data_IF_028417880422
#
_entry.id   IF_028417880422
#
_cell.length_a   1.000
_cell.length_b   1.000
_cell.length_c   1.000
_cell.angle_alpha   90.00
_cell.angle_beta   90.00
_cell.angle_gamma   90.00
#
_symmetry.space_group_name_H-M   'P 1'
#
loop_
_entity.id
_entity.type
_entity.pdbx_description
1 polymer ?
#
# COMPACT_ATOMS: atom_id res chain seq x y z
N UNK A 1 -19.56 -24.98 -4.71
CA UNK A 1 -19.29 -24.81 -3.12
C UNK A 1 -18.06 -24.26 -2.90
N UNK A 2 -18.35 -23.80 -1.31
CA UNK A 2 -17.65 -22.35 -1.31
C UNK A 2 -15.72 -22.22 -1.54
N UNK A 3 -15.82 -21.16 -2.03
CA UNK A 3 -14.26 -20.34 -2.18
C UNK A 3 -13.89 -19.97 -0.83
N UNK A 4 -12.65 -20.89 -0.13
CA UNK A 4 -12.33 -20.17 1.06
C UNK A 4 -10.66 -19.66 0.33
N UNK A 5 -11.68 -18.39 0.44
CA UNK A 5 -10.16 -17.50 -0.09
C UNK A 5 -10.06 -17.14 1.16
N UNK A 6 -8.95 -17.33 1.85
CA UNK A 6 -8.59 -17.15 3.04
C UNK A 6 -8.08 -15.64 2.98
N UNK A 7 -8.99 -14.97 4.10
CA UNK A 7 -9.42 -13.03 4.05
C UNK A 7 -7.63 -13.05 5.35
N UNK A 8 -6.56 -13.49 3.90
CA UNK A 8 -5.66 -12.69 4.85
C UNK A 8 -6.03 -10.95 5.57
N UNK A 9 -6.28 -10.55 6.36
CA UNK A 9 -6.17 -8.91 7.30
C UNK A 9 -5.22 -8.34 6.44
N UNK A 10 -5.52 -7.56 5.77
CA UNK A 10 -4.49 -6.57 4.79
C UNK A 10 -4.51 -5.53 6.00
N UNK A 11 -3.88 -5.40 6.64
CA UNK A 11 -3.69 -4.32 7.75
C UNK A 11 -3.35 -2.64 6.80
N UNK A 12 -3.24 -1.94 6.60
CA UNK A 12 -3.18 -0.89 5.69
C UNK A 12 -2.82 0.46 6.56
N UNK A 13 -1.77 0.88 6.54
CA UNK A 13 -2.18 2.58 7.55
C UNK A 13 -2.54 3.42 6.15
N UNK A 14 -4.66 3.12 7.32
CA UNK A 14 -4.98 4.13 6.32
C UNK A 14 -5.27 5.55 7.37
N UNK A 15 -4.34 6.73 6.74
CA UNK A 15 -4.04 8.03 7.25
C UNK A 15 -5.25 9.20 7.07
N UNK A 16 -6.17 9.84 7.44
CA UNK A 16 -6.83 10.73 6.88
C UNK A 16 -6.02 12.20 7.25
N UNK A 17 -5.73 13.02 6.44
CA UNK A 17 -5.13 14.35 6.32
C UNK A 17 -6.67 15.44 6.45
N UNK A 18 -7.06 15.48 7.28
CA UNK A 18 -8.58 16.03 8.07
C UNK A 18 -8.11 17.85 7.95
N UNK A 19 -8.49 18.21 7.08
CA UNK A 19 -8.93 19.91 7.25
C UNK A 19 -9.90 20.06 7.68
N UNK A 20 -9.61 20.95 8.93
CA UNK A 20 -11.24 21.38 9.73
C UNK A 20 -12.40 21.67 9.23
N UNK A 21 -13.26 20.48 9.90
CA UNK A 21 -14.59 20.88 10.44
C UNK A 21 -15.37 19.84 11.36
N UNK A 22 -15.12 20.50 12.45
CA UNK A 22 -14.86 19.84 13.74
C UNK A 22 -15.99 18.46 14.51
N UNK A 23 -15.84 17.24 15.22
CA UNK A 23 -16.47 16.22 14.90
C UNK A 23 -17.87 16.84 16.46
N UNK A 24 -18.91 16.78 15.87
CA UNK A 24 -19.86 16.57 16.99
C UNK A 24 -20.41 15.76 17.10
N UNK A 25 -19.63 15.28 18.51
CA UNK A 25 -20.78 14.39 19.35
C UNK A 25 -19.79 14.11 20.77
N UNK A 26 -20.73 14.90 21.36
CA UNK A 26 -19.85 15.13 23.10
C UNK A 26 -19.86 14.00 24.16
N UNK A 27 -19.07 13.22 23.80
CA UNK A 27 -18.96 12.28 24.82
C UNK A 27 -17.86 12.42 25.51
N UNK A 28 -17.73 12.20 27.01
CA UNK A 28 -16.61 12.38 27.42
C UNK A 28 -15.53 11.47 27.31
N UNK A 29 -14.51 12.25 26.48
CA UNK A 29 -13.19 11.97 25.75
C UNK A 29 -12.18 10.85 27.26
N UNK A 30 -11.86 9.87 26.59
CA UNK A 30 -11.30 8.83 27.70
C UNK A 30 -10.18 9.68 27.55
N UNK A 31 -9.65 10.50 27.12
CA UNK A 31 -8.31 10.94 27.26
C UNK A 31 -8.13 12.21 27.86
N UNK A 32 -8.14 12.14 29.30
CA UNK A 32 -8.42 13.24 30.70
C UNK A 32 -7.17 13.53 31.31
N UNK A 33 -6.26 12.48 30.93
CA UNK A 33 -5.04 12.95 31.75
C UNK A 33 -4.29 13.61 30.57
N UNK A 34 -3.29 14.02 30.98
CA UNK A 34 -1.99 15.63 29.97
C UNK A 34 -0.36 15.38 30.84
N UNK A 35 0.57 14.87 29.76
CA UNK A 35 1.42 15.23 30.42
C UNK A 35 2.43 16.03 29.26
N UNK A 36 2.99 17.58 29.36
CA UNK A 36 3.82 17.65 28.89
C UNK A 36 4.92 17.43 28.55
N UNK A 37 5.63 17.39 27.44
CA UNK A 37 6.96 17.51 27.32
C UNK A 37 7.86 18.57 26.57
N UNK A 38 9.02 19.01 26.09
CA UNK A 38 9.76 19.83 25.31
C UNK A 38 9.25 20.09 24.06
N UNK A 39 8.61 18.92 23.48
CA UNK A 39 7.69 18.51 22.35
C UNK A 39 6.61 18.39 21.68
N UNK A 40 6.17 17.44 23.31
CA UNK A 40 4.33 17.33 22.83
C UNK A 40 3.76 17.24 24.30
N UNK A 41 2.30 17.71 23.99
CA UNK A 41 1.50 17.61 25.10
C UNK A 41 0.64 16.36 24.36
N UNK A 42 1.09 15.76 25.71
CA UNK A 42 0.38 14.07 25.25
C UNK A 42 -0.71 13.99 26.32
N UNK A 43 -2.30 13.45 25.39
CA UNK A 43 -3.60 13.69 26.07
C UNK A 43 -3.89 11.99 25.76
N UNK A 44 -4.05 11.27 27.37
CA UNK A 44 -3.99 9.87 26.82
C UNK A 44 -5.06 9.21 28.32
N UNK A 45 -5.27 7.99 28.31
CA UNK A 45 -6.04 7.66 29.38
C UNK A 45 -5.38 7.70 30.26
N UNK A 46 -5.97 7.81 31.89
CA UNK A 46 -5.34 7.47 32.96
C UNK A 46 -5.44 5.93 33.30
N UNK A 47 -5.39 5.62 32.63
CA UNK A 47 -6.16 4.03 33.18
C UNK A 47 -4.42 3.39 32.56
N UNK A 48 -4.12 4.40 31.56
CA UNK A 48 -2.78 3.35 30.77
C UNK A 48 -1.41 4.61 30.57
N UNK A 49 -1.17 4.75 31.69
CA UNK A 49 0.01 6.18 31.56
C UNK A 49 1.71 5.37 30.84
N UNK A 50 1.74 3.85 31.51
CA UNK A 50 2.67 3.20 30.87
C UNK A 50 2.88 3.34 28.84
N UNK A 51 1.71 2.91 28.72
CA UNK A 51 1.29 3.22 26.71
C UNK A 51 1.65 4.54 26.70
N UNK A 52 1.40 5.70 27.74
CA UNK A 52 1.29 6.76 27.11
C UNK A 52 2.97 7.44 27.51
N UNK A 53 3.51 6.88 28.13
CA UNK A 53 4.96 6.85 28.06
C UNK A 53 6.00 6.17 27.19
N UNK A 54 5.56 4.99 26.84
CA UNK A 54 6.45 4.41 25.47
C UNK A 54 5.95 5.05 24.21
N UNK A 55 4.67 5.42 24.05
CA UNK A 55 4.54 6.33 22.89
C UNK A 55 5.04 7.59 22.95
N UNK A 56 5.23 8.39 24.15
CA UNK A 56 6.05 9.53 23.74
C UNK A 56 7.51 9.53 23.69
N UNK A 57 8.18 8.15 24.02
CA UNK A 57 9.30 8.13 23.92
C UNK A 57 9.78 7.74 22.61
N UNK A 58 8.42 7.03 21.64
CA UNK A 58 8.62 7.08 20.40
C UNK A 58 8.72 7.85 19.48
N UNK A 59 7.49 8.79 20.01
CA UNK A 59 7.42 10.24 19.28
C UNK A 59 8.76 10.84 19.37
N UNK A 60 9.42 11.53 20.34
CA UNK A 60 10.56 12.17 20.71
C UNK A 60 11.88 11.32 19.96
N UNK A 61 12.02 10.08 19.89
CA UNK A 61 12.89 9.83 18.76
C UNK A 61 12.81 9.96 17.47
N UNK A 62 11.48 9.15 16.92
CA UNK A 62 11.25 9.85 15.79
C UNK A 62 11.19 11.34 15.03
N UNK A 63 10.78 12.08 16.02
CA UNK A 63 11.06 13.64 15.48
C UNK A 63 12.16 13.90 15.24
N UNK A 64 13.11 13.41 15.97
CA UNK A 64 14.15 13.96 15.86
C UNK A 64 14.90 13.40 14.38
N UNK A 65 14.77 12.12 14.30
CA UNK A 65 14.89 11.14 13.32
C UNK A 65 14.69 12.03 11.87
N UNK A 66 13.01 12.09 11.69
CA UNK A 66 12.34 12.79 10.73
C UNK A 66 12.86 14.03 10.04
N UNK A 67 12.69 15.05 11.74
CA UNK A 67 13.27 15.97 11.18
C UNK A 67 14.92 16.29 10.96
N UNK A 68 15.76 15.52 11.24
CA UNK A 68 17.07 16.00 10.78
C UNK A 68 16.88 15.20 9.04
N UNK A 69 16.36 14.50 8.69
CA UNK A 69 15.74 14.19 7.39
C UNK A 69 15.09 14.94 6.50
N UNK A 70 14.30 15.70 6.97
CA UNK A 70 13.28 16.63 6.24
C UNK A 70 14.01 18.18 6.41
N UNK A 71 14.90 18.21 7.22
CA UNK A 71 15.71 19.48 7.49
C UNK A 71 14.36 20.30 8.16
N UNK A 72 13.73 19.94 9.09
CA UNK A 72 12.98 20.05 10.18
C UNK A 72 13.72 21.22 11.39
N UNK A 73 13.84 22.51 11.55
CA UNK A 73 14.53 22.41 13.11
C UNK A 73 13.55 22.61 14.22
N UNK A 74 14.12 20.99 15.38
CA UNK A 74 13.10 20.82 16.59
C UNK A 74 12.86 22.09 16.86
N UNK A 75 11.63 23.23 17.98
CA UNK A 75 11.64 23.58 18.43
C UNK A 75 11.20 23.42 19.98
N UNK A 76 11.85 23.53 20.71
CA UNK A 76 11.51 23.35 22.26
C UNK A 76 10.59 24.89 22.47
N UNK A 77 9.37 24.52 23.34
CA UNK A 77 8.06 25.05 23.33
C UNK A 77 7.02 25.28 22.35
N UNK A 78 6.89 24.55 21.16
CA UNK A 78 5.80 24.85 20.43
C UNK A 78 5.50 22.94 20.34
N UNK A 79 5.02 22.34 21.41
CA UNK A 79 4.56 21.19 21.69
C UNK A 79 3.54 21.07 20.35
N UNK A 80 3.29 19.54 19.81
CA UNK A 80 2.67 18.93 18.79
C UNK A 80 1.63 18.32 19.61
N UNK A 81 0.19 18.34 19.73
CA UNK A 81 -0.88 18.02 20.14
C UNK A 81 -0.42 15.90 20.04
N UNK A 82 -0.54 15.51 20.63
CA UNK A 82 -0.32 13.84 20.91
C UNK A 82 -1.44 13.09 21.04
N UNK A 83 -2.55 12.44 20.73
CA UNK A 83 -3.47 11.93 21.16
C UNK A 83 -3.51 10.54 21.18
N UNK A 84 -2.97 9.76 22.58
CA UNK A 84 -2.88 8.35 22.35
C UNK A 84 -3.95 7.65 22.91
N UNK A 85 -4.94 6.95 21.85
CA UNK A 85 -5.68 5.80 22.32
C UNK A 85 -5.56 4.78 22.59
N UNK A 86 -6.04 3.70 23.39
CA UNK A 86 -5.52 2.81 24.19
C UNK A 86 -5.92 1.88 23.39
N UNK A 87 -7.06 1.64 22.63
CA UNK A 87 -8.16 0.95 21.66
C UNK A 87 -8.45 1.61 20.53
N UNK A 88 -8.58 0.79 19.41
CA UNK A 88 -9.03 1.18 17.97
C UNK A 88 -10.37 1.63 18.04
N UNK A 89 -11.45 1.36 18.84
CA UNK A 89 -12.66 1.65 19.31
C UNK A 89 -12.68 3.11 19.36
N UNK A 90 -11.70 3.47 20.39
CA UNK A 90 -12.37 4.76 21.21
C UNK A 90 -11.51 5.62 20.07
N UNK A 91 -10.10 5.33 19.48
CA UNK A 91 -9.45 5.83 18.28
C UNK A 91 -11.01 6.05 17.36
N UNK A 92 -11.30 5.31 16.39
CA UNK A 92 -12.25 5.66 15.69
C UNK A 92 -13.63 6.55 15.97
N UNK A 93 -14.03 5.96 17.35
CA UNK A 93 -15.14 6.89 17.92
C UNK A 93 -15.27 8.48 18.14
N UNK A 94 -14.00 8.71 18.87
CA UNK A 94 -13.49 9.89 19.35
C UNK A 94 -13.26 10.61 18.51
N UNK A 95 -12.11 10.08 17.45
CA UNK A 95 -11.98 10.52 16.48
C UNK A 95 -12.93 10.91 15.44
N UNK A 96 -14.16 10.62 15.83
CA UNK A 96 -15.28 10.96 14.15
C UNK A 96 -15.06 10.35 13.06
N UNK A 97 -14.12 9.25 12.65
CA UNK A 97 -13.87 8.58 11.40
C UNK A 97 -14.73 7.62 11.08
N UNK A 98 -14.85 7.83 9.74
CA UNK A 98 -15.58 6.80 8.92
C UNK A 98 -14.87 5.83 8.60
N UNK A 99 -13.86 5.42 8.52
CA UNK A 99 -13.08 4.14 8.22
C UNK A 99 -12.32 3.54 9.12
N UNK A 100 -12.75 2.47 9.84
CA UNK A 100 -12.40 1.43 10.16
C UNK A 100 -11.03 1.26 10.35
N UNK A 101 -10.21 1.29 9.15
CA UNK A 101 -8.87 0.33 9.00
C UNK A 101 -7.86 1.54 9.04
N UNK A 102 -8.19 2.96 9.66
CA UNK A 102 -7.31 4.22 10.25
C UNK A 102 -6.81 3.78 11.44
N UNK A 103 -5.94 4.19 11.01
CA UNK A 103 -4.69 3.71 12.60
C UNK A 103 -3.92 5.32 13.56
N UNK A 104 -3.95 6.33 12.16
CA UNK A 104 -3.09 7.26 12.81
C UNK A 104 -4.17 8.38 12.17
N UNK A 105 -4.12 9.61 12.79
CA UNK A 105 -4.29 10.93 11.87
C UNK A 105 -3.70 12.22 12.31
N UNK A 106 -3.60 13.09 11.00
CA UNK A 106 -2.48 14.25 11.85
C UNK A 106 -3.44 15.04 10.70
N UNK A 107 -3.84 16.23 11.76
CA UNK A 107 -4.55 17.45 11.40
C UNK A 107 -3.76 18.54 11.29
N UNK A 108 -3.64 19.09 10.03
CA UNK A 108 -3.16 20.58 9.67
C UNK A 108 -3.70 22.01 10.58
N UNK A 109 -5.21 22.04 11.01
CA UNK A 109 -5.70 22.91 11.99
C UNK A 109 -4.85 23.33 12.81
N UNK A 110 -4.63 22.19 14.05
CA UNK A 110 -4.09 22.25 15.13
C UNK A 110 -2.76 21.43 15.46
N UNK A 111 -1.68 21.25 13.95
CA UNK A 111 -0.97 20.10 14.83
C UNK A 111 -1.30 18.96 15.28
N UNK A 112 -2.00 18.13 15.44
CA UNK A 112 -2.63 17.11 16.14
C UNK A 112 -2.45 16.04 15.51
N UNK A 113 -1.72 15.05 16.33
CA UNK A 113 -1.49 13.66 16.04
C UNK A 113 -2.41 12.93 17.05
N UNK A 114 -2.81 11.91 16.48
CA UNK A 114 -4.02 11.03 17.25
C UNK A 114 -3.43 9.55 16.74
N UNK A 115 -3.04 8.72 17.46
CA UNK A 115 -2.65 7.49 16.87
C UNK A 115 -3.31 6.10 17.46
N UNK A 116 -3.59 5.00 17.24
CA UNK A 116 -4.18 4.24 17.29
C UNK A 116 -2.72 3.16 18.26
N UNK A 117 -2.73 3.37 19.93
CA UNK A 117 -2.00 2.87 20.21
C UNK A 117 -2.43 1.04 20.43
N UNK A 118 -3.65 0.94 20.50
CA UNK A 118 -3.83 -0.58 20.20
C UNK A 118 -2.70 -1.76 20.18
N UNK A 119 -2.22 -1.35 18.87
CA UNK A 119 -1.41 -2.15 17.71
C UNK A 119 -2.36 -3.10 16.96
N UNK A 120 -4.14 -2.82 16.71
CA UNK A 120 -4.71 -4.01 16.02
C UNK A 120 -3.99 -4.31 14.88
N UNK A 121 -3.56 -2.68 13.85
CA UNK A 121 -3.70 -3.46 12.80
C UNK A 121 -2.06 -3.32 12.56
N UNK A 122 -1.66 -1.83 13.00
CA UNK A 122 -0.31 -2.05 12.60
C UNK A 122 0.70 -1.87 13.65
N UNK A 123 1.97 -1.94 13.85
CA UNK A 123 2.79 -1.30 15.00
C UNK A 123 2.58 0.63 15.16
N UNK A 124 2.22 0.68 16.72
CA UNK A 124 1.72 2.25 17.18
C UNK A 124 3.32 3.05 16.60
N UNK A 125 4.02 2.84 16.47
CA UNK A 125 5.15 3.07 15.92
C UNK A 125 5.33 3.73 14.83
N UNK A 126 4.73 3.06 13.75
CA UNK A 126 4.54 2.62 12.07
C UNK A 126 3.83 3.71 12.16
N UNK A 127 2.78 3.78 12.60
CA UNK A 127 1.44 5.01 12.33
C UNK A 127 1.77 6.28 13.17
N UNK A 128 2.77 6.40 14.25
CA UNK A 128 3.04 7.46 14.87
C UNK A 128 3.85 8.47 13.69
N UNK A 129 5.01 7.47 13.13
CA UNK A 129 6.32 8.31 12.27
C UNK A 129 5.26 8.65 11.28
N UNK A 130 4.30 7.91 10.57
CA UNK A 130 3.53 8.52 9.20
C UNK A 130 3.21 9.13 9.56
N UNK A 131 2.15 9.76 10.65
CA UNK A 131 1.41 10.90 11.18
C UNK A 131 2.36 12.11 11.63
N UNK A 132 3.64 11.29 11.96
CA UNK A 132 4.42 12.77 12.59
C UNK A 132 5.00 13.44 11.50
N UNK A 133 5.29 12.44 10.33
CA UNK A 133 5.76 13.38 8.62
C UNK A 133 4.78 13.88 8.16
N UNK A 134 3.31 14.30 8.21
CA UNK A 134 2.75 14.81 7.75
C UNK A 134 2.95 16.43 8.51
N UNK A 135 2.59 16.24 10.34
CA UNK A 135 3.02 17.76 10.78
C UNK A 135 4.34 18.16 10.68
N UNK A 136 5.28 17.69 10.65
CA UNK A 136 6.93 17.97 9.98
C UNK A 136 6.79 19.14 9.35
N UNK A 137 6.20 18.29 7.70
CA UNK A 137 6.03 18.80 6.49
C UNK A 137 5.07 19.80 6.84
N UNK A 138 4.16 20.04 7.15
CA UNK A 138 2.94 21.15 7.51
C UNK A 138 3.77 22.31 7.94
N UNK A 139 4.39 21.90 9.07
CA UNK A 139 5.50 22.66 9.70
C UNK A 139 6.66 23.67 8.90
N UNK A 140 7.00 22.85 8.27
CA UNK A 140 8.13 23.39 7.25
C UNK A 140 7.12 24.87 6.40
N UNK A 141 6.22 24.03 5.52
CA UNK A 141 5.64 24.42 4.29
C UNK A 141 4.66 25.53 5.12
N UNK A 142 4.20 25.36 6.08
CA UNK A 142 2.86 25.67 6.72
C UNK A 142 1.82 26.04 5.29
N UNK A 143 1.10 26.82 5.28
CA UNK A 143 0.06 26.97 4.23
C UNK A 143 0.39 26.39 2.56
N UNK A 144 1.80 26.64 2.24
CA UNK A 144 2.50 26.07 1.41
C UNK A 144 2.32 24.63 1.21
N UNK A 145 2.27 23.83 2.12
CA UNK A 145 1.68 22.52 1.77
C UNK A 145 0.75 21.74 0.94
N UNK A 146 -0.07 22.66 0.76
CA UNK A 146 -0.86 22.56 -0.54
C UNK A 146 -0.33 22.36 -1.84
N UNK A 147 0.65 23.16 -2.22
CA UNK A 147 1.36 22.97 -3.01
C UNK A 147 1.98 21.36 -3.46
N UNK A 148 2.16 20.57 -2.24
CA UNK A 148 2.91 19.43 -2.60
C UNK A 148 2.26 18.14 -3.10
N UNK A 149 2.28 17.69 -4.16
CA UNK A 149 1.26 16.75 -4.17
C UNK A 149 0.83 15.61 -3.41
N UNK A 150 0.00 14.93 -3.29
CA UNK A 150 -0.90 14.01 -2.42
C UNK A 150 0.47 12.86 -2.25
N UNK A 151 0.30 12.44 -3.50
CA UNK A 151 1.39 11.19 -3.92
C UNK A 151 2.86 11.49 -3.30
N UNK A 152 3.58 12.48 -3.29
CA UNK A 152 4.69 13.06 -2.91
C UNK A 152 4.75 13.24 -1.45
N UNK A 153 3.28 13.34 -0.80
CA UNK A 153 3.25 13.76 0.91
C UNK A 153 3.38 12.37 1.61
N UNK A 154 1.89 11.54 0.95
CA UNK A 154 2.05 10.39 1.34
C UNK A 154 3.07 9.24 1.08
N UNK A 155 3.74 9.55 -0.25
CA UNK A 155 5.19 8.87 -0.16
C UNK A 155 6.02 8.83 0.93
N UNK A 156 6.38 10.28 1.08
CA UNK A 156 7.75 10.43 1.87
C UNK A 156 7.36 9.95 3.23
N UNK A 157 5.91 9.95 3.68
CA UNK A 157 5.10 9.34 5.38
C UNK A 157 5.48 8.08 5.25
N UNK A 158 5.15 7.42 4.30
CA UNK A 158 5.16 6.33 3.84
C UNK A 158 7.15 5.67 3.54
N UNK A 159 7.77 6.30 3.14
CA UNK A 159 9.18 5.96 3.25
C UNK A 159 9.60 6.10 4.91
N UNK A 160 9.11 7.32 5.52
CA UNK A 160 10.08 7.59 6.91
C UNK A 160 9.52 6.54 8.08
N UNK A 161 8.15 6.27 7.92
CA UNK A 161 7.79 5.23 8.59
C UNK A 161 8.08 3.73 8.08
N UNK A 162 9.04 3.44 7.29
CA UNK A 162 9.17 2.30 6.71
C UNK A 162 8.15 1.27 6.32
N UNK A 163 6.93 1.95 6.23
CA UNK A 163 5.86 1.16 5.82
C UNK A 163 5.83 0.98 4.35
N UNK A 164 6.52 0.70 4.09
CA UNK A 164 6.37 -0.64 2.44
C UNK A 164 6.56 -2.18 2.41
N UNK A 165 5.55 -2.75 2.38
CA UNK A 165 5.22 -3.94 2.26
C UNK A 165 5.76 -4.49 1.30
N UNK A 166 5.73 -5.82 1.57
CA UNK A 166 6.00 -6.90 0.47
C UNK A 166 4.63 -7.00 -0.87
N UNK A 167 3.70 -6.45 -0.08
CA UNK A 167 2.08 -6.25 -0.66
C UNK A 167 2.24 -5.46 -1.08
N UNK A 168 2.76 -4.33 -1.08
CA UNK A 168 2.89 -2.87 -1.91
C UNK A 168 3.86 -2.85 -2.91
N UNK A 169 4.93 -3.92 -2.67
CA UNK A 169 6.06 -4.10 -3.67
C UNK A 169 4.85 -4.71 -5.08
N UNK A 170 4.37 -5.80 -4.47
CA UNK A 170 3.66 -7.00 -5.18
C UNK A 170 2.41 -6.39 -6.28
N UNK A 171 1.51 -5.11 -5.36
CA UNK A 171 0.48 -4.37 -6.02
C UNK A 171 1.16 -3.49 -7.50
N UNK A 172 2.17 -2.84 -6.77
CA UNK A 172 3.37 -1.69 -7.95
C UNK A 172 3.58 -2.80 -9.63
N UNK A 173 4.46 -3.87 -8.71
CA UNK A 173 5.09 -5.03 -9.70
C UNK A 173 3.59 -5.81 -10.86
N UNK A 174 2.21 -5.48 -10.13
CA UNK A 174 1.23 -6.16 -10.68
C UNK A 174 0.75 -5.30 -11.80
N UNK A 175 0.47 -4.30 -11.17
CA UNK A 175 0.05 -2.87 -11.91
C UNK A 175 0.94 -2.32 -13.36
N UNK A 176 2.19 -2.56 -13.01
CA UNK A 176 3.16 -2.21 -14.04
C UNK A 176 3.24 -3.35 -14.99
N UNK A 177 3.25 -4.44 -14.38
CA UNK A 177 2.98 -6.00 -15.60
C UNK A 177 1.79 -5.63 -16.47
N UNK A 178 0.64 -5.16 -15.86
CA UNK A 178 -0.74 -4.73 -16.31
C UNK A 178 -0.90 -3.67 -17.45
N UNK A 179 0.20 -2.83 -17.41
CA UNK A 179 -0.34 -1.63 -18.11
C UNK A 179 -1.06 -0.81 -17.57
N UNK A 180 -1.67 -0.88 -15.95
CA UNK A 180 -2.51 -0.25 -14.73
C UNK A 180 -2.02 0.40 -13.87
N UNK A 181 -0.95 1.07 -13.77
CA UNK A 181 -0.21 1.84 -12.94
C UNK A 181 -1.44 3.12 -12.98
N UNK A 182 -1.37 4.01 -12.01
CA UNK A 182 -2.24 5.42 -11.96
C UNK A 182 -1.04 6.04 -12.50
N UNK A 183 -1.39 7.44 -13.18
CA UNK A 183 -0.62 8.59 -13.30
C UNK A 183 0.00 9.29 -12.00
N UNK A 184 1.12 9.37 -11.59
CA UNK A 184 1.08 9.98 -10.20
C UNK A 184 0.11 11.42 -10.71
N UNK A 185 0.10 11.97 -11.18
CA UNK A 185 -0.22 13.60 -11.36
C UNK A 185 -2.04 13.15 -11.27
N UNK A 186 -2.73 12.50 -11.38
CA UNK A 186 -4.02 11.79 -11.09
C UNK A 186 -3.90 11.69 -9.77
N UNK A 187 -2.81 11.43 -8.81
CA UNK A 187 -3.22 11.32 -7.72
C UNK A 187 -2.53 12.61 -6.50
N UNK A 188 -2.02 13.56 -7.10
CA UNK A 188 -1.70 14.85 -6.73
C UNK A 188 -2.90 15.58 -5.66
N UNK A 189 -4.47 15.20 -5.86
CA UNK A 189 -5.32 15.84 -5.18
C UNK A 189 -6.12 14.69 -4.19
N UNK A 190 -5.90 13.64 -4.52
CA UNK A 190 -7.24 12.73 -4.24
C UNK A 190 -7.04 11.38 -4.40
N UNK A 191 -6.90 10.59 -3.86
CA UNK A 191 -6.88 8.79 -4.28
C UNK A 191 -8.35 8.58 -4.57
N UNK A 192 -8.25 7.91 -5.77
CA UNK A 192 -9.37 6.88 -6.30
C UNK A 192 -9.95 5.81 -5.09
N UNK A 193 -11.07 5.91 -4.73
CA UNK A 193 -11.73 4.71 -3.45
C UNK A 193 -11.54 3.38 -4.01
N UNK A 194 -11.85 3.01 -5.50
CA UNK A 194 -11.71 1.93 -5.88
C UNK A 194 -10.25 1.31 -6.13
N UNK A 195 -9.12 2.12 -6.17
CA UNK A 195 -7.67 1.54 -6.35
C UNK A 195 -6.73 2.73 -5.07
N UNK A 196 -7.47 3.01 -3.74
CA UNK A 196 -6.86 3.31 -2.69
C UNK A 196 -5.55 3.11 -2.15
N UNK A 197 -5.36 1.48 -2.12
CA UNK A 197 -4.02 0.08 -1.84
C UNK A 197 -3.29 0.84 -2.62
N UNK A 198 -3.20 0.81 -3.89
CA UNK A 198 -2.37 1.17 -5.06
C UNK A 198 -1.72 2.32 -5.39
N UNK A 199 -2.84 3.57 -5.11
CA UNK A 199 -2.43 4.79 -4.82
C UNK A 199 -1.29 4.87 -3.77
N UNK A 200 -1.89 4.36 -2.69
CA UNK A 200 -0.17 4.26 -1.91
C UNK A 200 0.85 3.83 -1.86
N UNK A 201 0.49 2.54 -2.26
CA UNK A 201 2.08 1.54 -2.92
C UNK A 201 2.98 2.66 -3.99
N UNK A 202 2.18 2.72 -5.19
CA UNK A 202 2.66 3.84 -5.64
C UNK A 202 3.62 5.26 -5.29
N UNK A 203 2.22 5.53 -4.72
CA UNK A 203 3.12 6.34 -3.42
C UNK A 203 4.63 6.23 -3.26
N UNK A 204 4.03 5.35 -2.22
CA UNK A 204 5.59 5.33 -1.56
C UNK A 204 6.65 4.58 -2.55
N UNK A 205 6.31 3.78 -3.60
CA UNK A 205 7.26 3.17 -5.04
C UNK A 205 7.47 4.98 -5.10
N UNK A 206 7.33 5.67 -5.23
CA UNK A 206 7.71 6.78 -5.82
C UNK A 206 8.74 7.70 -5.22
N UNK A 207 8.50 8.11 -3.75
CA UNK A 207 8.94 8.29 -2.66
C UNK A 207 11.13 7.78 -2.41
N UNK A 208 10.13 6.13 -2.60
CA UNK A 208 11.51 4.91 -2.76
C UNK A 208 12.37 5.46 -3.72
N UNK A 209 12.05 5.57 -4.86
CA UNK A 209 12.66 5.44 -6.12
C UNK A 209 13.48 7.19 -6.08
N UNK A 210 12.83 8.48 -5.61
CA UNK A 210 13.35 9.95 -5.93
C UNK A 210 14.25 9.44 -4.30
N UNK A 211 14.37 9.30 -3.44
CA UNK A 211 15.05 8.91 -2.29
C UNK A 211 16.55 8.01 -2.65
N UNK A 212 16.53 6.83 -3.02
CA UNK A 212 17.26 6.03 -3.43
C UNK A 212 18.20 6.33 -4.67
N UNK A 213 17.30 7.26 -5.75
CA UNK A 213 18.04 7.91 -7.41
C UNK A 213 18.51 9.36 -6.84
N UNK A 214 18.23 9.82 -5.89
CA UNK A 214 18.95 11.35 -5.76
C UNK A 214 19.48 11.39 -4.38
N UNK A 215 19.58 10.53 -3.46
CA UNK A 215 19.84 10.49 -2.01
C UNK A 215 19.29 11.15 -0.92
N UNK A 216 19.46 11.00 0.85
CA UNK A 216 18.44 10.71 1.81
C UNK A 216 18.46 12.46 1.79
N UNK A 217 19.69 13.41 1.38
CA UNK A 217 18.94 14.95 1.54
C UNK A 217 18.73 15.74 -0.08
N UNK A 218 17.77 14.66 -0.68
CA UNK A 218 16.62 15.28 -1.78
C UNK A 218 15.18 15.38 -1.04
N UNK A 219 14.88 14.87 0.03
CA UNK A 219 13.30 15.53 1.01
C UNK A 219 13.74 16.94 1.35
N UNK A 220 14.89 17.34 2.16
CA UNK A 220 14.79 17.92 2.55
C UNK A 220 15.67 19.60 1.52
N UNK A 221 15.68 19.05 0.61
CA UNK A 221 16.39 20.32 -0.48
C UNK A 221 14.55 20.48 -1.19
N UNK A 222 13.88 19.36 -1.44
CA UNK A 222 12.54 19.53 -1.78
C UNK A 222 11.95 20.64 -0.66
N UNK A 223 11.58 20.46 0.21
CA UNK A 223 10.54 21.03 1.48
C UNK A 223 11.75 22.48 1.32
N UNK A 224 12.42 22.64 1.20
CA UNK A 224 13.44 24.07 1.89
C UNK A 224 13.12 24.83 0.48
N UNK A 225 12.96 24.16 -0.68
CA UNK A 225 12.74 24.64 -2.21
C UNK A 225 11.14 25.02 -2.58
N UNK A 226 10.19 23.76 -2.09
CA UNK A 226 9.20 24.62 -1.74
C UNK A 226 8.51 25.33 -0.74
N UNK A 227 9.51 25.21 0.62
CA UNK A 227 9.09 26.51 1.01
C UNK A 227 9.19 27.98 0.30
N UNK A 228 10.23 28.15 0.05
CA UNK A 228 11.03 29.10 -0.70
C UNK A 228 10.11 29.97 -2.28
N UNK A 229 9.66 29.15 -2.60
CA UNK A 229 9.30 29.07 -3.99
C UNK A 229 7.78 29.21 -4.22
N UNK A 230 7.02 28.62 -3.19
CA UNK A 230 6.01 27.93 -3.67
C UNK A 230 5.19 26.96 -4.62
N UNK A 231 6.36 26.37 -5.48
CA UNK A 231 6.05 25.72 -6.74
C UNK A 231 6.99 24.25 -6.77
N UNK A 232 6.08 23.17 -6.81
CA UNK A 232 6.19 21.66 -6.92
C UNK A 232 7.64 21.39 -7.76
N UNK A 233 7.14 21.91 -9.35
CA UNK A 233 8.12 21.74 -9.91
C UNK A 233 9.41 22.42 -10.24
N UNK A 234 9.64 23.89 -9.32
CA UNK A 234 10.87 24.43 -9.28
C UNK A 234 11.89 23.34 -8.01
N UNK A 235 11.07 23.19 -6.92
CA UNK A 235 11.14 22.76 -5.92
C UNK A 235 11.97 20.85 -6.45
N UNK A 236 10.86 20.05 -6.82
CA UNK A 236 11.54 18.67 -7.66
C UNK A 236 12.64 19.06 -8.60
N UNK A 237 12.50 20.12 -9.50
CA UNK A 237 13.82 20.45 -10.65
C UNK A 237 15.03 20.79 -9.67
N UNK A 238 15.14 21.46 -8.47
CA UNK A 238 16.22 22.12 -7.69
C UNK A 238 16.60 20.68 -7.23
N UNK A 239 16.07 19.67 -6.42
CA UNK A 239 16.18 18.12 -5.70
C UNK A 239 17.21 17.29 -6.73
N UNK A 240 16.49 17.23 -8.37
CA UNK A 240 16.61 15.98 -8.89
C UNK A 240 17.11 16.38 -10.26
N UNK A 241 17.17 17.76 -10.24
CA UNK A 241 16.91 18.16 -11.95
C UNK A 241 16.37 17.94 -12.98
N UNK A 242 15.23 17.60 -12.31
CA UNK A 242 13.93 17.32 -13.47
C UNK A 242 12.61 18.27 -12.63
N UNK A 243 11.60 18.50 -13.26
CA UNK A 243 10.54 19.34 -12.96
C UNK A 243 9.26 18.05 -12.54
N UNK A 244 8.45 17.67 -11.96
CA UNK A 244 7.52 17.19 -11.14
C UNK A 244 7.11 15.92 -12.50
N UNK A 245 6.69 16.25 -13.47
CA UNK A 245 6.05 15.44 -14.79
C UNK A 245 7.82 14.38 -15.36
N UNK A 246 8.57 15.11 -15.25
CA UNK A 246 9.82 14.75 -15.86
C UNK A 246 10.21 13.57 -14.90
N UNK A 247 10.29 13.99 -13.71
CA UNK A 247 10.12 12.66 -12.11
C UNK A 247 9.64 11.39 -12.43
N UNK A 248 7.76 12.13 -13.01
CA UNK A 248 6.94 11.11 -12.74
C UNK A 248 7.27 9.97 -14.07
N UNK A 249 7.47 10.66 -15.16
CA UNK A 249 7.67 10.04 -16.52
C UNK A 249 9.02 8.98 -15.87
N UNK A 250 10.31 9.52 -15.75
CA UNK A 250 11.38 9.02 -15.45
C UNK A 250 10.89 7.80 -14.40
N UNK A 251 10.34 7.85 -12.89
CA UNK A 251 9.72 6.96 -12.29
C UNK A 251 8.82 5.51 -12.71
N UNK A 252 8.36 6.28 -13.78
CA UNK A 252 6.94 4.85 -14.47
C UNK A 252 7.85 4.14 -15.35
N UNK A 253 8.94 4.89 -15.87
CA UNK A 253 9.72 4.49 -16.91
C UNK A 253 10.03 2.94 -16.31
N UNK A 254 11.03 3.28 -14.75
CA UNK A 254 11.98 2.92 -14.26
C UNK A 254 11.29 1.17 -13.46
N UNK A 255 10.20 1.52 -13.35
CA UNK A 255 8.98 0.22 -12.94
C UNK A 255 9.13 -0.01 -14.14
N UNK A 256 8.10 0.29 -15.50
CA UNK A 256 7.78 -0.57 -16.53
C UNK A 256 9.06 -1.24 -16.73
N UNK A 257 10.32 -0.47 -17.14
CA UNK A 257 11.13 -1.53 -17.64
C UNK A 257 12.13 -2.83 -16.76
N UNK A 258 11.66 -2.62 -15.50
CA UNK A 258 11.86 -4.10 -14.57
C UNK A 258 10.60 -5.01 -14.48
N UNK A 259 9.45 -4.70 -14.93
CA UNK A 259 8.48 -5.61 -14.80
C UNK A 259 8.29 -6.13 -16.53
N UNK A 260 8.65 -4.91 -17.34
CA UNK A 260 8.69 -5.82 -18.58
C UNK A 260 8.97 -7.00 -19.11
N UNK A 261 10.18 -7.57 -18.51
CA UNK A 261 10.56 -9.05 -18.69
C UNK A 261 9.66 -9.89 -17.72
N UNK A 262 9.03 -9.10 -16.80
CA UNK A 262 8.24 -10.56 -16.16
C UNK A 262 6.53 -10.60 -16.90
N UNK A 263 6.29 -9.45 -17.88
CA UNK A 263 5.56 -9.77 -19.07
C UNK A 263 5.40 -10.83 -20.11
N UNK A 264 6.60 -10.59 -20.67
CA UNK A 264 7.26 -11.69 -21.45
C UNK A 264 7.05 -13.07 -21.27
N UNK A 265 7.56 -13.33 -19.56
CA UNK A 265 7.73 -14.71 -18.75
C UNK A 265 5.98 -15.22 -18.86
N UNK A 266 5.06 -14.34 -18.43
CA UNK A 266 4.06 -14.78 -18.28
C UNK A 266 2.97 -15.03 -19.34
N UNK A 267 3.32 -14.19 -20.60
CA UNK A 267 2.35 -14.47 -22.00
C UNK A 267 3.38 -15.57 -22.49
N UNK A 268 4.36 -15.93 -22.44
CA UNK A 268 5.32 -17.05 -22.95
C UNK A 268 4.43 -18.62 -22.08
N UNK A 269 4.21 -18.42 -20.71
CA UNK A 269 3.80 -19.53 -19.64
C UNK A 269 2.66 -19.64 -20.45
N UNK A 270 1.54 -18.87 -20.53
CA UNK A 270 0.15 -19.02 -20.82
C UNK A 270 0.07 -19.78 -22.30
N UNK A 271 0.58 -19.32 -23.48
CA UNK A 271 1.32 -19.81 -24.86
C UNK A 271 1.82 -21.50 -24.53
N UNK A 272 2.03 -21.47 -23.44
CA UNK A 272 3.05 -22.88 -23.33
C UNK A 272 2.09 -23.98 -22.70
N UNK A 273 1.06 -23.40 -21.64
CA UNK A 273 0.01 -24.07 -21.01
C UNK A 273 -1.12 -24.33 -21.83
N UNK A 274 -1.65 -23.29 -22.74
CA UNK A 274 -2.39 -23.47 -24.17
C UNK A 274 -2.09 -24.74 -24.86
N UNK A 275 -0.51 -24.68 -25.31
CA UNK A 275 0.02 -25.66 -26.67
C UNK A 275 -0.05 -27.22 -25.83
N UNK A 276 0.08 -27.23 -24.64
CA UNK A 276 0.48 -28.55 -23.49
C UNK A 276 -1.22 -28.55 -23.71
N UNK A 277 -2.36 -27.75 -23.00
CA UNK A 277 -3.25 -27.98 -22.85
C UNK A 277 -4.08 -29.11 -24.69
N UNK A 278 -3.72 -28.35 -26.10
CA UNK A 278 -3.99 -28.73 -27.09
C UNK A 278 -3.51 -30.39 -27.03
N UNK A 279 -1.93 -30.57 -26.93
CA UNK A 279 -1.65 -31.96 -27.13
C UNK A 279 -2.08 -32.76 -26.25
N UNK A 280 -2.86 -32.47 -25.14
CA UNK A 280 -3.04 -33.57 -23.99
C UNK A 280 -4.90 -33.61 -24.76
N UNK A 281 -5.46 -32.88 -25.70
CA UNK A 281 -6.83 -33.14 -26.01
C UNK A 281 -6.39 -33.93 -27.27
N UNK A 282 -5.12 -33.65 -28.42
CA UNK A 282 -4.87 -34.46 -29.02
C UNK A 282 -4.63 -36.27 -29.00
N UNK A 283 -3.89 -36.29 -27.88
CA UNK A 283 -3.24 -37.03 -26.99
C UNK A 283 -4.69 -38.20 -26.65
N UNK A 284 -5.49 -37.82 -26.47
CA UNK A 284 -6.95 -37.77 -25.85
C UNK A 284 -7.75 -38.52 -26.99
N UNK A 285 -8.13 -37.72 -28.12
CA UNK A 285 -8.45 -37.99 -29.11
C UNK A 285 -7.84 -39.26 -30.10
N UNK A 286 -6.96 -39.50 -29.95
CA UNK A 286 -6.42 -40.16 -30.49
C UNK A 286 -6.38 -41.80 -29.43
N UNK A 287 -6.07 -41.79 -28.67
CA UNK A 287 -6.33 -42.42 -27.72
C UNK A 287 -8.04 -43.31 -27.89
N UNK A 288 -8.75 -42.28 -27.89
CA UNK A 288 -10.23 -42.49 -27.98
C UNK A 288 -10.29 -43.16 -29.16
N UNK A 289 -9.73 -42.88 -30.79
CA UNK A 289 -9.90 -43.65 -31.90
C UNK A 289 -9.54 -44.91 -31.98
N UNK A 290 -8.19 -45.49 -30.94
CA UNK A 290 -7.72 -46.57 -31.04
C UNK A 290 -8.56 -47.08 -29.92
N UNK A 291 -9.19 -46.98 -29.03
CA UNK A 291 -10.23 -47.38 -28.31
C UNK A 291 -11.63 -48.08 -28.70
N UNK A 292 -11.69 -47.39 -29.51
CA UNK A 292 -13.20 -47.77 -30.87
C UNK A 292 -13.09 -48.52 -31.69
N UNK A 293 -11.25 -48.17 -32.54
CA UNK A 293 -11.17 -49.71 -33.09
C UNK A 293 -10.62 -50.60 -32.72
N UNK A 294 -10.13 -50.62 -31.48
CA UNK A 294 -9.90 -51.95 -30.95
C UNK A 294 -11.06 -52.72 -30.45
N UNK A 295 -12.30 -51.89 -29.55
CA UNK A 295 -13.22 -52.20 -29.43
C UNK A 295 -14.56 -52.99 -31.02
N UNK A 296 -14.21 -52.29 -31.96
CA UNK A 296 -14.78 -52.89 -33.15
C UNK A 296 -13.59 -54.42 -33.62
N UNK A 297 -12.75 -54.17 -33.17
CA UNK A 297 -11.60 -55.96 -33.92
C UNK A 297 -12.34 -56.37 -32.71
N UNK A 298 -12.54 -56.49 -31.81
CA UNK A 298 -12.90 -57.53 -30.46
C UNK A 298 -14.48 -57.83 -30.96
N UNK A 299 -15.46 -56.63 -31.31
CA UNK A 299 -16.94 -57.32 -31.10
C UNK A 299 -16.78 -58.07 -33.24
N UNK A 300 -15.83 -57.98 -33.73
CA UNK A 300 -15.90 -58.66 -34.87
C UNK A 300 -15.13 -60.14 -34.97
N UNK A 301 -14.22 -60.46 -33.88
CA UNK A 301 -13.60 -61.90 -33.02
C UNK A 301 -14.58 -62.53 -32.73
N UNK A 302 -15.39 -61.63 -31.72
CA UNK A 302 -16.72 -62.38 -31.18
C UNK A 302 -17.41 -62.94 -32.11
N UNK A 303 -18.03 -62.07 -33.24
CA UNK A 303 -19.16 -62.55 -33.88
C UNK A 303 -18.66 -63.64 -34.66
N UNK A 304 -17.00 -63.23 -35.50
CA UNK A 304 -16.48 -64.65 -35.95
C UNK A 304 -16.50 -66.23 -35.32
N UNK A 305 -16.76 -65.89 -34.34
CA UNK A 305 -16.66 -66.98 -33.25
C UNK A 305 -17.48 -67.75 -32.93
N UNK A 306 -18.65 -66.62 -32.88
CA UNK A 306 -20.05 -67.15 -32.46
C UNK A 306 -20.89 -67.73 -33.92
N UNK A 307 -20.45 -67.63 -35.03
CA UNK A 307 -20.51 -68.40 -36.55
C UNK A 307 -19.92 -69.52 -36.49
N UNK A 308 -18.68 -69.51 -36.00
CA UNK A 308 -17.85 -71.04 -35.92
C UNK A 308 -18.77 -72.02 -34.79
N UNK A 309 -18.75 -71.17 -34.21
CA UNK A 309 -19.75 -72.22 -32.56
C UNK A 309 -21.02 -72.64 -33.73
N UNK A 310 -21.97 -72.01 -34.53
CA UNK A 310 -23.17 -72.47 -34.99
C UNK A 310 -23.67 -73.50 -35.66
N UNK A 311 -21.99 -73.31 -36.56
CA UNK A 311 -21.39 -74.15 -37.81
C UNK A 311 -21.34 -75.33 -36.81
N UNK A 312 -20.30 -75.40 -36.45
CA UNK A 312 -20.05 -76.69 -35.62
C UNK A 312 -21.47 -77.18 -34.86
N UNK A 313 -22.26 -76.78 -34.18
CA UNK A 313 -23.27 -77.55 -33.25
C UNK A 313 -24.42 -78.16 -34.84
N UNK A 314 -24.55 -77.17 -36.01
CA UNK A 314 -24.95 -78.03 -37.19
C UNK A 314 -24.59 -79.17 -37.56
N UNK A 315 -23.13 -79.90 -37.35
CA UNK A 315 -22.54 -80.78 -37.98
C UNK A 315 -22.64 -81.62 -37.12
N UNK A 316 -23.48 -81.53 -35.89
CA UNK A 316 -23.97 -82.83 -34.56
C UNK A 316 -25.24 -83.06 -34.89
#
# INVERSE_FOLDING_TARGET
MSVDRAKTLIAMVLTLLVFGLGAKNAHASELTAIKITPYFTVHYAPADPYLAESITESANDELKRISAQLGYRVERGKPFPLLVYRTHYAFIKEGGLEDKYTVGTARSSDEAIAVDASGAFVTSKLALTHELTHVIIFRILGSKAYMMPLWMNEGLAKYESEDYSETDRALVADAAANDTLIPLYDLSSSFPKDRIDLSYAESGSAARYFIDRYGESAPKVLLAELDRTGSFDKAMKKATGKDGDEFIAEWSHSIGSRFGMLRIGRIAGALGGMFMAILAIIAFLVRRKQKIQASKEWEWEQFEESMRRQLDDRHR
#
